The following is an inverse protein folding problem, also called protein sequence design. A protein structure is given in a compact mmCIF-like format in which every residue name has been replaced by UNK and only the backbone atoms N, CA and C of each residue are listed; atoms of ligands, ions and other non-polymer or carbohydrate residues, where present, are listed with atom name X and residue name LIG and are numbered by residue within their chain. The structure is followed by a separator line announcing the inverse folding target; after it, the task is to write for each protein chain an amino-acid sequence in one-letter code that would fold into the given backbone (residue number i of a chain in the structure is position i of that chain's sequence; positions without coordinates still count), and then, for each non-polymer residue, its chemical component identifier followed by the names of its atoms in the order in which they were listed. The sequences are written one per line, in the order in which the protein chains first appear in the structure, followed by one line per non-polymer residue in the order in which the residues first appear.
data_IF_505746103104
#
_entry.id   IF_505746103104
#
_cell.length_a   1.000
_cell.length_b   1.000
_cell.length_c   1.000
_cell.angle_alpha   90.00
_cell.angle_beta   90.00
_cell.angle_gamma   90.00
#
_symmetry.space_group_name_H-M   'P 1'
#
loop_
_entity.id
_entity.type
_entity.pdbx_description
1 polymer ?
#
# COMPACT_ATOMS: atom_id res chain seq x y z
N UNK A 1 16.02 -40.53 42.52
CA UNK A 1 15.15 -38.75 42.48
C UNK A 1 15.67 -37.71 41.85
N UNK A 2 15.60 -37.55 40.17
CA UNK A 2 16.55 -36.76 39.57
C UNK A 2 15.59 -35.36 39.89
N UNK A 3 16.42 -34.01 40.32
CA UNK A 3 15.86 -32.81 39.86
C UNK A 3 15.63 -32.36 38.70
N UNK A 4 14.26 -31.48 38.59
CA UNK A 4 13.91 -31.10 37.23
C UNK A 4 14.30 -29.85 37.06
N UNK A 5 15.64 -29.50 36.25
CA UNK A 5 16.11 -28.50 36.48
C UNK A 5 15.43 -27.42 35.34
N UNK A 6 14.48 -26.56 35.91
CA UNK A 6 13.74 -25.31 35.29
C UNK A 6 14.57 -24.59 34.70
N UNK A 7 14.52 -24.34 32.79
CA UNK A 7 15.39 -23.73 32.41
C UNK A 7 14.25 -22.21 32.59
N UNK A 8 14.76 -21.14 33.31
CA UNK A 8 13.93 -19.72 32.92
C UNK A 8 14.59 -18.73 31.49
N UNK A 9 13.47 -19.03 30.91
CA UNK A 9 13.95 -18.46 29.48
C UNK A 9 13.35 -17.04 29.80
N UNK A 10 14.16 -16.24 29.49
CA UNK A 10 13.93 -14.59 30.05
C UNK A 10 13.43 -14.34 28.85
N UNK A 11 11.70 -13.92 28.82
CA UNK A 11 10.75 -13.41 28.09
C UNK A 11 11.39 -12.00 27.42
N UNK A 12 12.21 -11.61 26.49
CA UNK A 12 12.52 -10.86 25.72
C UNK A 12 11.04 -9.82 25.39
N UNK A 13 10.97 -9.23 26.35
CA UNK A 13 9.45 -8.09 25.64
C UNK A 13 10.66 -7.08 24.52
N UNK A 14 10.34 -7.83 23.12
CA UNK A 14 10.97 -6.86 21.95
C UNK A 14 10.13 -6.03 21.84
N UNK A 15 9.29 -4.79 22.58
CA UNK A 15 8.99 -3.32 22.24
C UNK A 15 9.66 -3.26 20.54
N UNK A 16 8.88 -4.02 19.22
CA UNK A 16 8.93 -3.11 18.53
C UNK A 16 8.29 -2.06 18.51
N UNK A 17 9.45 -0.63 18.06
CA UNK A 17 8.81 0.47 17.57
C UNK A 17 7.65 0.28 16.75
N UNK A 18 6.55 0.95 17.54
CA UNK A 18 5.05 0.91 16.65
C UNK A 18 5.22 1.94 15.44
N UNK A 19 5.76 1.68 14.61
CA UNK A 19 4.99 2.00 13.05
C UNK A 19 3.84 3.32 13.84
N UNK A 20 3.90 4.65 13.76
CA UNK A 20 3.63 5.71 13.07
C UNK A 20 4.59 6.67 13.20
N UNK A 21 4.96 6.40 11.95
CA UNK A 21 4.98 7.55 10.70
C UNK A 21 3.60 8.09 10.53
N UNK A 22 3.44 9.35 11.09
CA UNK A 22 2.23 9.79 10.75
C UNK A 22 1.74 9.79 9.58
N UNK A 23 0.37 9.02 9.42
CA UNK A 23 -0.55 9.32 8.36
C UNK A 23 -1.29 10.09 8.34
N UNK A 24 -1.08 11.50 7.96
CA UNK A 24 -1.91 12.31 7.78
C UNK A 24 -3.17 12.15 7.28
N UNK A 25 -4.30 12.37 8.28
CA UNK A 25 -5.57 11.40 7.64
C UNK A 25 -5.84 12.57 7.14
N UNK A 26 -6.00 13.90 7.18
CA UNK A 26 -6.48 14.90 6.90
C UNK A 26 -6.29 15.64 5.23
N UNK A 27 -6.15 14.79 4.49
CA UNK A 27 -5.52 14.48 3.03
C UNK A 27 -5.78 13.50 2.19
N UNK A 28 -7.03 13.11 2.12
CA UNK A 28 -7.37 11.62 1.40
C UNK A 28 -7.16 12.29 0.05
N UNK A 29 -6.23 11.43 -0.82
CA UNK A 29 -5.89 11.63 -2.66
C UNK A 29 -6.76 10.57 -3.45
N UNK A 30 -8.20 10.96 -3.74
CA UNK A 30 -9.27 9.89 -4.09
C UNK A 30 -8.98 10.14 -6.10
N UNK A 31 -8.51 8.79 -6.62
CA UNK A 31 -8.24 9.05 -7.68
C UNK A 31 -8.39 7.72 -8.31
N UNK A 32 -8.79 7.20 -9.80
CA UNK A 32 -9.33 6.18 -10.56
C UNK A 32 -8.23 6.16 -11.78
N UNK A 33 -7.08 6.62 -11.80
CA UNK A 33 -6.26 6.01 -12.55
C UNK A 33 -5.01 6.69 -12.03
N UNK A 34 -3.82 5.83 -12.75
CA UNK A 34 -2.18 6.45 -12.16
C UNK A 34 -1.93 7.66 -12.54
N UNK A 35 -2.41 7.91 -13.69
CA UNK A 35 -2.11 9.69 -14.00
C UNK A 35 -2.67 10.99 -13.07
N UNK A 36 -3.24 10.60 -12.76
CA UNK A 36 -4.25 11.64 -11.45
C UNK A 36 -3.65 11.17 -10.43
N UNK A 37 -3.26 10.32 -9.97
CA UNK A 37 -2.31 9.90 -9.03
C UNK A 37 -0.83 10.47 -8.95
N UNK A 38 -0.46 10.41 -9.78
CA UNK A 38 0.53 11.90 -10.30
C UNK A 38 0.67 13.07 -10.14
N UNK A 39 -0.43 13.07 -10.26
CA UNK A 39 -0.84 14.48 -10.66
C UNK A 39 -1.47 15.20 -9.39
N UNK A 40 -1.70 14.50 -8.72
CA UNK A 40 -2.95 15.27 -7.50
C UNK A 40 -2.51 14.81 -5.90
N UNK A 41 -1.85 13.64 -6.42
CA UNK A 41 -1.19 12.72 -4.67
C UNK A 41 0.01 13.42 -4.15
N UNK A 42 0.09 13.68 -2.73
CA UNK A 42 1.82 14.15 -2.57
C UNK A 42 2.05 12.82 -1.58
N UNK A 43 3.36 12.91 -1.18
CA UNK A 43 3.96 11.54 -0.02
C UNK A 43 2.76 12.26 1.08
N UNK A 44 3.09 10.73 1.58
CA UNK A 44 2.13 10.70 2.78
C UNK A 44 0.45 11.31 3.17
N UNK A 45 0.13 11.82 1.63
CA UNK A 45 -1.30 11.88 1.78
C UNK A 45 -1.83 9.52 1.74
N UNK A 46 -2.97 9.66 2.03
CA UNK A 46 -3.99 8.50 1.97
C UNK A 46 -4.78 8.68 0.69
N UNK A 47 -3.65 7.53 -0.46
CA UNK A 47 -4.06 7.53 -1.63
C UNK A 47 -5.74 6.65 -1.01
N UNK A 48 -6.40 6.87 -1.97
CA UNK A 48 -7.63 6.35 -2.25
C UNK A 48 -8.02 5.87 -3.95
N UNK A 49 -7.31 4.72 -4.57
CA UNK A 49 -7.36 4.39 -5.63
C UNK A 49 -8.44 3.46 -5.91
N UNK A 50 -9.41 3.85 -6.74
CA UNK A 50 -10.66 3.82 -7.02
C UNK A 50 -11.44 2.62 -8.23
N UNK A 51 -11.06 1.93 -8.94
CA UNK A 51 -11.69 1.47 -10.28
C UNK A 51 -13.26 2.23 -10.33
N UNK A 52 -13.48 2.88 -11.02
CA UNK A 52 -14.72 3.49 -11.73
C UNK A 52 -15.47 1.68 -12.38
N UNK A 53 -17.02 1.83 -12.21
CA UNK A 53 -18.15 0.90 -12.53
C UNK A 53 -17.41 0.22 -13.53
N UNK A 54 -17.49 1.22 -14.93
CA UNK A 54 -16.86 0.98 -16.27
C UNK A 54 -15.46 0.11 -15.98
N UNK A 55 -14.41 0.50 -15.60
CA UNK A 55 -13.29 -0.05 -15.31
C UNK A 55 -13.81 -1.81 -14.85
N UNK A 56 -14.21 -1.36 -13.64
CA UNK A 56 -14.37 -3.28 -13.42
C UNK A 56 -15.14 -3.83 -14.27
N UNK A 57 -16.38 -3.35 -15.04
CA UNK A 57 -17.30 -4.11 -16.18
C UNK A 57 -16.15 -5.02 -17.24
N UNK A 58 -15.51 -3.62 -17.50
CA UNK A 58 -14.43 -3.55 -19.01
C UNK A 58 -13.41 -4.47 -19.04
N UNK A 59 -12.67 -4.42 -17.78
CA UNK A 59 -11.62 -5.49 -17.22
C UNK A 59 -11.70 -6.74 -17.14
N UNK A 60 -10.42 -7.78 -17.55
CA UNK A 60 -11.13 -9.31 -16.98
C UNK A 60 -11.08 -9.83 -15.88
N UNK A 61 -11.19 -10.88 -15.23
CA UNK A 61 -11.06 -11.41 -13.66
C UNK A 61 -9.43 -11.12 -13.50
N UNK A 62 -8.58 -11.32 -14.18
CA UNK A 62 -6.91 -11.17 -14.41
C UNK A 62 -6.20 -10.07 -14.31
N UNK A 63 -7.13 -8.66 -15.14
CA UNK A 63 -6.87 -7.52 -14.75
C UNK A 63 -7.19 -6.98 -13.56
N UNK A 64 -8.53 -7.60 -13.19
CA UNK A 64 -8.77 -6.66 -11.35
C UNK A 64 -8.22 -6.74 -10.39
N UNK A 65 -6.96 -8.34 -10.55
CA UNK A 65 -6.44 -8.78 -9.57
C UNK A 65 -5.00 -7.90 -9.91
N UNK A 66 -4.46 -7.68 -11.40
CA UNK A 66 -3.15 -7.13 -11.33
C UNK A 66 -3.27 -5.55 -11.20
N UNK A 67 -4.11 -5.05 -11.31
CA UNK A 67 -4.19 -3.59 -11.41
C UNK A 67 -3.85 -2.87 -10.04
N UNK A 68 -4.94 -3.34 -9.06
CA UNK A 68 -4.40 -3.16 -7.69
C UNK A 68 -3.15 -3.51 -7.11
N UNK A 69 -2.06 -4.82 -7.59
CA UNK A 69 -0.72 -4.94 -7.20
C UNK A 69 -0.25 -3.61 -8.11
N UNK A 70 -0.23 -3.39 -9.32
CA UNK A 70 0.41 -2.56 -10.36
C UNK A 70 0.90 -1.36 -9.14
N UNK A 71 -0.75 -0.81 -8.98
CA UNK A 71 -0.95 0.46 -8.41
C UNK A 71 -0.66 0.29 -6.87
N UNK A 72 -0.49 -0.97 -5.80
CA UNK A 72 0.17 -1.02 -4.70
C UNK A 72 1.65 -0.51 -5.23
N UNK A 73 2.67 -1.26 -6.05
CA UNK A 73 4.11 -1.28 -6.15
C UNK A 73 4.03 -0.04 -7.05
N UNK A 74 3.25 0.48 -7.86
CA UNK A 74 3.73 2.34 -7.98
C UNK A 74 3.63 3.02 -6.78
N UNK A 75 2.94 2.83 -6.32
CA UNK A 75 2.40 4.47 -5.24
C UNK A 75 2.20 4.28 -3.86
N UNK A 76 2.41 2.40 -3.44
CA UNK A 76 2.23 2.42 -1.91
C UNK A 76 3.59 2.68 -1.25
N UNK A 77 3.45 2.84 0.18
CA UNK A 77 4.34 3.15 0.98
C UNK A 77 4.42 1.81 1.87
N UNK A 78 4.99 0.87 1.62
CA UNK A 78 5.23 -0.57 2.46
C UNK A 78 5.33 -0.70 3.39
N UNK A 79 5.92 0.35 4.21
CA UNK A 79 5.70 0.44 5.57
C UNK A 79 4.70 0.18 6.18
N UNK A 80 4.28 1.20 5.36
CA UNK A 80 2.39 1.55 6.05
C UNK A 80 1.50 0.34 5.60
N UNK A 81 0.06 0.17 6.33
CA UNK A 81 -0.74 -1.31 5.99
C UNK A 81 -1.28 -0.71 4.54
N UNK A 82 -1.35 -1.49 4.02
CA UNK A 82 -2.27 -1.42 2.30
C UNK A 82 -3.19 -2.64 2.81
N UNK A 83 -4.44 -1.34 2.39
CA UNK A 83 -5.67 -2.50 1.88
C UNK A 83 -6.30 -2.47 0.39
N UNK A 84 -6.51 -3.94 -0.17
CA UNK A 84 -6.58 -3.59 -1.43
C UNK A 84 -7.88 -4.68 -1.91
N UNK A 85 -8.25 -4.56 -2.83
CA UNK A 85 -9.95 -5.49 -3.12
C UNK A 85 -9.55 -5.31 -4.86
N UNK A 86 -10.44 -6.12 -5.71
CA UNK A 86 -10.46 -6.55 -6.97
C UNK A 86 -11.02 -5.02 -7.13
N UNK A 87 -11.75 -4.07 -6.47
CA UNK A 87 -12.39 -2.98 -7.06
C UNK A 87 -10.87 -1.67 -6.74
N UNK A 88 -10.32 -1.96 -5.96
CA UNK A 88 -9.20 -0.59 -5.71
C UNK A 88 -8.18 -0.91 -4.35
N UNK A 89 -7.18 0.16 -4.43
CA UNK A 89 -6.02 -0.24 -3.11
C UNK A 89 -6.14 1.12 -2.15
N UNK A 90 -5.94 1.17 -0.88
CA UNK A 90 -5.86 2.27 -0.30
C UNK A 90 -4.42 2.26 0.53
N UNK A 91 -3.98 3.57 0.67
CA UNK A 91 -2.43 3.44 0.97
C UNK A 91 -2.25 4.64 1.31
N UNK A 92 -0.78 4.47 1.75
CA UNK A 92 -0.13 5.80 2.20
C UNK A 92 0.63 6.35 0.74
N UNK A 93 0.81 7.26 0.19
CA UNK A 93 1.42 7.64 -1.41
C UNK A 93 2.43 7.67 -1.19
N UNK A 94 3.36 7.36 -2.29
CA UNK A 94 4.60 7.81 -2.13
C UNK A 94 5.61 7.67 -3.38
N UNK A 95 6.37 8.63 -3.82
CA UNK A 95 6.80 8.37 -5.28
C UNK A 95 8.01 7.79 -4.98
N UNK A 96 8.96 7.56 -3.88
CA UNK A 96 9.60 6.45 -3.77
C UNK A 96 9.91 5.47 -4.66
N UNK A 97 8.61 4.89 -4.93
CA UNK A 97 8.48 4.06 -5.96
C UNK A 97 7.93 4.02 -7.33
N UNK A 98 8.64 5.61 -7.90
CA UNK A 98 8.67 5.71 -9.15
C UNK A 98 9.05 4.98 -10.19
N UNK A 99 9.85 3.94 -10.26
CA UNK A 99 10.13 2.61 -11.01
C UNK A 99 8.98 2.08 -11.40
N UNK A 100 8.20 1.37 -10.55
CA UNK A 100 7.02 1.29 -10.53
C UNK A 100 5.92 1.63 -11.97
N UNK A 101 6.09 2.77 -11.82
CA UNK A 101 4.85 3.83 -12.39
C UNK A 101 5.01 3.15 -14.25
N UNK A 102 6.16 2.65 -14.12
CA UNK A 102 6.64 2.16 -15.93
C UNK A 102 5.06 0.78 -15.83
N UNK A 103 4.92 0.46 -14.87
CA UNK A 103 3.39 -0.88 -14.88
C UNK A 103 2.51 -0.08 -15.80
N UNK A 104 1.89 1.21 -15.09
CA UNK A 104 1.28 2.15 -15.56
C UNK A 104 1.13 3.02 -16.30
N UNK A 105 2.38 2.60 -17.38
CA UNK A 105 2.38 3.43 -18.48
C UNK A 105 2.65 5.22 -18.30
N UNK A 106 3.10 5.10 -16.98
CA UNK A 106 3.59 6.55 -16.55
C UNK A 106 5.12 6.85 -16.89
N UNK A 107 5.55 8.47 -16.61
CA UNK A 107 6.49 8.92 -16.45
C UNK A 107 7.63 8.44 -15.67
N UNK A 108 8.90 8.20 -15.68
CA UNK A 108 9.69 7.55 -14.52
C UNK A 108 10.94 8.48 -14.50
N UNK A 109 10.98 9.92 -15.24
CA UNK A 109 12.02 10.38 -15.73
C UNK A 109 12.20 11.64 -13.82
#
# INVERSE_FOLDING_TARGET
MKPLSLFLIPLLLATAPGYADSINPSRICDVTNGADAVRECRDGDLLLFNMTEKQVMKQSALDRLTLPLDVSGAFCNFTSPIVYTTAGVTCVFTTARKKGWKALGLPVD
#
